data_IF_854515564647
#
_entry.id   IF_854515564647
#
_cell.length_a   1.000
_cell.length_b   1.000
_cell.length_c   1.000
_cell.angle_alpha   90.00
_cell.angle_beta   90.00
_cell.angle_gamma   90.00
#
_symmetry.space_group_name_H-M   'P 1'
#
loop_
_entity.id
_entity.type
_entity.pdbx_description
1 polymer ?
#
# COMPACT_ATOMS: atom_id res chain seq x y z
N UNK A 1 -9.98 10.51 20.34
CA UNK A 1 -8.27 11.16 20.46
C UNK A 1 -7.30 10.55 19.40
N UNK A 2 -6.62 10.84 18.78
CA UNK A 2 -5.95 10.46 17.67
C UNK A 2 -5.19 9.93 18.14
N UNK A 3 -4.58 8.10 18.06
CA UNK A 3 -3.51 7.20 18.49
C UNK A 3 -2.35 7.64 18.52
N UNK A 4 -1.83 8.43 19.59
CA UNK A 4 0.07 9.03 19.40
C UNK A 4 0.75 7.73 19.39
N UNK A 5 0.72 7.00 17.99
CA UNK A 5 2.00 6.23 17.44
C UNK A 5 3.19 6.63 18.11
N UNK A 6 4.13 6.00 19.03
CA UNK A 6 5.18 6.57 19.52
C UNK A 6 6.25 6.31 18.18
N UNK A 7 7.28 6.77 18.17
CA UNK A 7 8.30 7.23 17.30
C UNK A 7 9.02 5.58 16.56
N UNK A 8 8.86 5.05 15.51
CA UNK A 8 9.27 4.15 14.62
C UNK A 8 10.63 3.82 15.09
N UNK A 9 11.45 2.56 15.14
CA UNK A 9 12.70 2.08 15.15
C UNK A 9 13.54 3.02 14.10
N UNK A 10 13.19 3.50 13.28
CA UNK A 10 14.16 4.52 12.57
C UNK A 10 13.80 6.31 12.74
N UNK A 11 12.68 6.23 13.56
CA UNK A 11 12.45 7.69 14.36
C UNK A 11 11.31 8.27 13.36
N UNK A 12 10.63 7.48 11.96
CA UNK A 12 9.29 8.37 12.23
C UNK A 12 8.61 8.22 12.68
N UNK A 13 7.66 9.78 12.22
CA UNK A 13 6.29 9.62 14.09
C UNK A 13 5.28 10.43 13.20
N UNK A 14 3.95 10.59 13.81
CA UNK A 14 2.73 11.14 14.11
C UNK A 14 1.94 9.73 12.85
N UNK A 15 0.76 10.64 12.39
CA UNK A 15 -0.17 9.35 11.59
C UNK A 15 0.57 9.00 10.26
N UNK A 16 1.02 9.76 9.71
CA UNK A 16 1.58 10.02 8.47
C UNK A 16 3.24 8.77 8.37
N UNK A 17 3.83 9.15 9.76
CA UNK A 17 5.03 8.57 9.78
C UNK A 17 6.31 9.13 9.28
N UNK A 18 6.09 10.38 9.43
CA UNK A 18 7.45 11.15 8.55
C UNK A 18 8.28 11.23 9.39
N UNK A 19 9.45 10.81 8.41
CA UNK A 19 10.96 10.55 9.19
C UNK A 19 11.13 12.43 9.50
N UNK A 20 12.51 12.31 10.26
CA UNK A 20 12.52 13.73 10.98
C UNK A 20 13.13 14.71 9.80
N UNK A 21 14.28 13.89 8.94
CA UNK A 21 14.41 15.04 7.73
C UNK A 21 13.38 15.62 6.48
N UNK A 22 12.56 14.53 6.30
CA UNK A 22 11.24 14.54 5.42
C UNK A 22 10.29 15.76 6.37
N UNK A 23 9.96 15.67 7.44
CA UNK A 23 9.36 16.56 8.19
C UNK A 23 10.00 17.93 8.13
N UNK A 24 11.26 18.01 8.30
CA UNK A 24 12.32 19.37 7.92
C UNK A 24 11.78 19.65 6.76
N UNK A 25 12.07 19.37 5.67
CA UNK A 25 11.96 19.46 4.09
C UNK A 25 10.66 20.17 3.67
N UNK A 26 9.61 19.63 4.49
CA UNK A 26 8.30 20.00 4.06
C UNK A 26 7.85 21.14 5.35
N UNK A 27 8.59 21.53 5.93
CA UNK A 27 8.62 22.86 7.05
C UNK A 27 7.11 21.93 8.40
N UNK A 28 7.39 20.99 8.87
CA UNK A 28 7.01 20.36 9.72
C UNK A 28 7.70 20.29 10.60
N UNK A 29 7.01 21.17 11.72
CA UNK A 29 7.89 21.26 13.42
C UNK A 29 7.41 20.88 14.18
N UNK A 30 6.60 20.18 14.36
CA UNK A 30 5.23 19.38 14.85
C UNK A 30 5.15 18.02 14.60
N UNK A 31 5.35 16.89 14.66
CA UNK A 31 5.31 15.71 13.63
C UNK A 31 4.17 15.04 14.03
N UNK A 32 3.98 15.53 15.46
CA UNK A 32 2.67 14.75 16.69
C UNK A 32 1.67 15.70 15.97
N UNK A 33 1.06 16.89 15.57
CA UNK A 33 0.08 17.98 15.20
C UNK A 33 -0.56 17.09 13.86
N UNK A 34 -1.25 16.20 13.88
CA UNK A 34 -2.27 15.56 12.92
C UNK A 34 -2.35 16.17 12.23
N UNK A 35 -2.91 17.56 12.01
CA UNK A 35 -3.43 18.03 10.48
C UNK A 35 -2.04 18.60 9.74
N UNK A 36 -0.84 18.95 10.46
CA UNK A 36 0.06 19.06 9.82
C UNK A 36 0.94 17.83 8.84
N UNK A 37 0.64 16.98 10.23
CA UNK A 37 1.73 15.35 9.43
C UNK A 37 0.32 14.82 8.20
N UNK A 38 -0.64 14.95 8.42
CA UNK A 38 -1.44 14.58 7.21
C UNK A 38 -1.12 15.21 5.94
N UNK A 39 -1.36 16.62 6.41
CA UNK A 39 -1.10 18.29 5.17
C UNK A 39 0.36 17.81 4.33
N UNK A 40 1.04 17.28 5.05
CA UNK A 40 3.24 16.95 4.68
C UNK A 40 3.05 15.83 4.14
N UNK A 41 2.46 15.01 4.60
CA UNK A 41 2.70 13.29 4.15
C UNK A 41 1.82 13.01 2.70
N UNK A 42 0.68 14.17 2.73
CA UNK A 42 -0.25 13.93 1.03
C UNK A 42 0.46 15.14 0.33
N UNK A 43 1.21 15.82 0.95
CA UNK A 43 1.86 16.95 -0.99
C UNK A 43 3.28 16.21 -0.50
N UNK A 44 3.91 15.15 0.39
CA UNK A 44 5.36 14.41 -0.14
C UNK A 44 4.73 13.28 -0.85
N UNK A 45 3.45 12.32 -0.67
CA UNK A 45 3.23 11.40 -1.34
C UNK A 45 2.90 11.99 -3.01
N UNK A 46 2.29 13.45 -3.15
CA UNK A 46 1.86 13.87 -4.46
C UNK A 46 3.22 14.46 -5.33
N UNK A 47 4.56 15.01 -4.42
CA UNK A 47 6.05 15.44 -5.17
C UNK A 47 6.58 13.78 -5.40
N UNK A 48 6.62 12.84 -4.94
CA UNK A 48 7.10 11.27 -5.12
C UNK A 48 6.42 10.82 -6.34
N UNK A 49 4.89 11.07 -6.54
CA UNK A 49 4.62 10.44 -7.84
C UNK A 49 4.47 11.66 -9.30
N UNK A 50 4.28 12.86 -8.59
CA UNK A 50 4.88 13.81 -10.11
C UNK A 50 6.81 12.68 -10.28
N UNK A 51 7.39 12.92 -9.31
CA UNK A 51 8.61 12.05 -9.81
C UNK A 51 8.59 10.95 -10.35
N UNK A 52 7.65 10.28 -9.66
CA UNK A 52 8.29 8.47 -10.46
C UNK A 52 7.58 8.33 -11.29
N UNK A 53 6.35 8.90 -11.76
CA UNK A 53 4.72 8.63 -12.42
C UNK A 53 4.60 7.31 -12.46
N UNK A 54 4.81 6.38 -11.19
CA UNK A 54 4.18 5.17 -10.86
C UNK A 54 4.39 4.98 -9.50
N UNK A 55 2.81 4.30 -9.35
CA UNK A 55 2.23 4.52 -8.03
C UNK A 55 3.37 3.27 -6.89
N UNK A 56 3.88 2.51 -7.34
CA UNK A 56 4.75 1.72 -6.74
C UNK A 56 5.81 1.89 -6.63
N UNK A 57 6.24 3.03 -7.31
CA UNK A 57 7.73 3.25 -7.36
C UNK A 57 7.97 4.57 -6.12
N UNK A 58 6.44 5.25 -6.31
CA UNK A 58 6.37 6.06 -5.36
C UNK A 58 5.99 5.95 -3.57
N UNK A 59 5.49 4.51 -3.79
CA UNK A 59 5.15 3.95 -2.25
C UNK A 59 6.33 3.31 -2.05
N UNK A 60 7.69 2.76 -2.85
CA UNK A 60 8.86 2.43 -2.71
C UNK A 60 9.28 3.42 -1.61
N UNK A 61 9.64 4.88 -2.62
CA UNK A 61 10.21 6.05 -2.07
C UNK A 61 9.65 6.60 -1.07
N UNK A 62 8.53 6.47 -0.42
CA UNK A 62 8.18 7.08 0.47
C UNK A 62 8.15 5.95 1.58
N UNK A 63 8.57 4.87 1.69
CA UNK A 63 9.20 4.31 2.63
C UNK A 63 11.02 4.03 3.00
N UNK A 64 11.51 4.00 1.47
CA UNK A 64 12.59 3.86 1.42
C UNK A 64 13.53 4.99 1.15
N UNK A 65 12.81 5.77 0.83
CA UNK A 65 13.67 7.37 0.62
C UNK A 65 14.01 7.44 -1.21
N UNK A 66 13.96 8.54 -1.81
CA UNK A 66 14.01 8.35 -2.91
C UNK A 66 15.34 8.56 -3.86
N UNK A 67 16.49 8.06 -2.75
CA UNK A 67 17.74 7.94 -3.26
C UNK A 67 18.35 6.34 -3.54
N UNK A 68 17.29 5.76 -2.60
CA UNK A 68 17.52 4.04 -2.43
C UNK A 68 16.32 3.12 -3.91
N UNK A 69 15.21 4.04 -3.67
CA UNK A 69 14.78 4.30 -5.60
C UNK A 69 15.59 4.10 -6.78
N UNK A 70 16.13 5.67 -6.93
CA UNK A 70 17.41 6.06 -7.89
C UNK A 70 18.26 5.19 -7.92
N UNK A 71 18.92 4.75 -6.85
CA UNK A 71 20.08 3.40 -6.75
C UNK A 71 19.90 2.08 -7.00
N UNK A 72 18.89 1.95 -7.12
CA UNK A 72 17.69 0.72 -7.03
C UNK A 72 17.46 0.97 -8.89
N UNK A 73 17.36 1.70 -9.52
CA UNK A 73 16.55 1.71 -10.41
C UNK A 73 15.01 0.99 -10.84
N UNK A 74 14.38 1.55 -9.90
CA UNK A 74 13.26 0.33 -9.26
C UNK A 74 12.79 0.60 -7.98
N UNK A 75 12.25 -0.58 -7.73
CA UNK A 75 12.02 -1.13 -5.71
C UNK A 75 13.00 -1.39 -5.35
N UNK A 76 13.76 -1.04 -4.67
CA UNK A 76 15.12 -1.87 -3.40
C UNK A 76 14.49 -2.47 -3.23
N UNK A 77 15.50 -3.76 -3.42
CA UNK A 77 15.48 -5.37 -3.27
C UNK A 77 15.37 -5.38 -1.55
N UNK A 78 15.16 -5.17 -0.72
CA UNK A 78 15.14 -5.17 0.77
C UNK A 78 13.58 -5.83 1.31
N UNK A 79 13.67 -6.80 2.44
CA UNK A 79 12.42 -7.08 2.63
C UNK A 79 11.11 -6.54 3.16
N UNK A 80 11.75 -5.26 3.96
CA UNK A 80 10.96 -4.25 4.67
C UNK A 80 10.35 -3.97 3.28
N UNK A 81 10.62 -2.83 2.32
CA UNK A 81 10.16 -1.97 1.27
C UNK A 81 8.82 -2.94 0.54
N UNK A 82 9.37 -3.81 0.22
CA UNK A 82 8.89 -5.04 -0.48
C UNK A 82 7.52 -5.44 0.33
N UNK A 83 7.41 -5.73 1.33
CA UNK A 83 6.52 -6.23 1.97
C UNK A 83 5.66 -5.06 2.32
N UNK A 84 5.73 -3.56 2.82
CA UNK A 84 5.44 -2.13 2.66
C UNK A 84 4.58 -2.14 1.67
N UNK A 85 4.73 -2.51 0.53
CA UNK A 85 4.33 -1.96 -1.45
C UNK A 85 3.38 -3.01 -0.99
N UNK A 86 3.35 -4.35 -0.85
CA UNK A 86 1.96 -5.15 -0.85
C UNK A 86 1.45 -5.16 -0.24
N UNK A 87 1.42 -4.50 1.42
CA UNK A 87 0.83 -4.53 2.22
C UNK A 87 -0.20 -3.69 1.90
N UNK A 88 0.32 -2.19 1.16
CA UNK A 88 -0.45 -1.09 0.84
C UNK A 88 -1.38 -1.46 -0.28
N UNK A 89 -0.90 -1.73 -1.00
CA UNK A 89 -1.78 -2.48 -2.46
C UNK A 89 -2.43 -3.31 -2.18
N UNK A 90 -2.90 -4.52 -0.84
CA UNK A 90 -3.80 -5.09 -0.46
C UNK A 90 -4.77 -5.00 0.08
N UNK A 91 -4.66 -3.62 1.30
CA UNK A 91 -5.53 -2.85 1.62
C UNK A 91 -6.26 -2.01 0.51
N UNK A 92 -5.59 -1.29 -0.57
CA UNK A 92 -6.28 -0.61 -1.10
C UNK A 92 -7.27 -1.57 -2.12
N UNK A 93 -6.80 -2.45 -2.97
CA UNK A 93 -7.79 -3.56 -3.65
C UNK A 93 -9.30 -4.33 -2.39
N UNK A 94 -8.49 -5.30 -1.57
CA UNK A 94 -9.40 -5.21 -0.31
C UNK A 94 -10.44 -4.21 -0.43
N UNK A 95 -10.18 -2.55 0.29
CA UNK A 95 -11.18 -1.47 0.87
C UNK A 95 -12.11 -1.78 -0.33
N UNK A 96 -10.93 -1.58 -1.56
CA UNK A 96 -12.16 -1.37 -2.69
C UNK A 96 -13.30 -2.67 -3.13
N UNK A 97 -12.54 -3.42 -3.08
CA UNK A 97 -13.80 -4.66 -3.02
C UNK A 97 -14.88 -4.58 -1.76
N UNK A 98 -14.53 -4.27 -0.59
CA UNK A 98 -15.55 -4.08 0.44
C UNK A 98 -16.66 -2.99 0.66
N UNK A 99 -16.13 -1.87 0.14
CA UNK A 99 -16.71 -0.82 -0.49
C UNK A 99 -17.75 -0.87 -1.21
N UNK A 100 -16.90 -1.81 -2.78
CA UNK A 100 -18.18 -2.07 -3.25
C UNK A 100 -19.03 -3.57 -2.99
N UNK A 101 -18.89 -4.38 -2.17
CA UNK A 101 -19.72 -5.36 -1.60
C UNK A 101 -20.64 -4.50 -0.94
N UNK A 102 -20.27 -3.03 0.08
CA UNK A 102 -21.35 -2.90 0.66
C UNK A 102 -22.31 -1.96 -0.11
N UNK A 103 -22.09 -0.75 -1.06
CA UNK A 103 -23.13 -0.08 -1.82
C UNK A 103 -23.65 -0.63 -2.92
N UNK A 104 -23.41 -2.16 -3.47
CA UNK A 104 -24.12 -2.70 -3.99
C UNK A 104 -23.85 -4.51 -3.29
N UNK A 105 -24.83 -4.69 -2.81
CA UNK A 105 -25.33 -6.18 -2.18
C UNK A 105 -26.11 -6.74 -3.19
N UNK A 106 -25.21 -7.90 -3.97
CA UNK A 106 -25.93 -8.95 -4.30
C UNK A 106 -26.96 -9.37 -3.84
N UNK A 107 -27.94 -9.40 -3.67
CA UNK A 107 -28.81 -10.21 -3.07
C UNK A 107 -28.26 -11.70 -2.76
N UNK A 108 -27.96 -11.94 -1.70
CA UNK A 108 -27.29 -12.84 -1.24
C UNK A 108 -28.27 -13.94 -0.62
N UNK A 109 -29.53 -14.09 -1.54
CA UNK A 109 -30.31 -15.02 -1.47
C UNK A 109 -29.03 -16.56 -1.99
N UNK A 110 -29.32 -17.43 -0.43
CA UNK A 110 -28.37 -18.64 -1.01
C UNK A 110 -28.97 -19.43 -1.92
N UNK A 111 -28.32 -20.06 -3.69
CA UNK A 111 -28.64 -20.58 -4.19
C UNK A 111 -29.60 -22.24 -3.26
N UNK A 112 -30.91 -22.30 -3.86
CA UNK A 112 -31.53 -23.31 -3.08
C UNK A 112 -30.54 -24.28 -3.59
N UNK A 113 -30.41 -25.30 -2.64
CA UNK A 113 -29.94 -26.81 -2.78
C UNK A 113 -30.76 -27.12 -3.68
N UNK A 114 -30.27 -27.42 -4.91
CA UNK A 114 -30.50 -28.00 -6.08
C UNK A 114 -29.41 -28.72 -7.08
N UNK A 115 -29.82 -30.18 -6.20
CA UNK A 115 -29.65 -31.33 -7.71
C UNK A 115 -27.97 -31.47 -7.90
N UNK A 116 -27.44 -32.78 -8.17
CA UNK A 116 -26.47 -33.50 -7.91
C UNK A 116 -26.31 -33.69 -9.71
N UNK A 117 -25.20 -33.11 -10.00
CA UNK A 117 -24.57 -33.28 -11.38
C UNK A 117 -23.23 -33.96 -11.53
N UNK A 118 -22.87 -34.77 -12.18
CA UNK A 118 -21.98 -35.70 -12.22
C UNK A 118 -20.56 -34.90 -12.80
N UNK A 119 -19.27 -35.48 -12.20
CA UNK A 119 -17.93 -35.52 -12.59
C UNK A 119 -17.95 -34.97 -13.94
N UNK A 120 -17.31 -33.63 -14.59
CA UNK A 120 -16.35 -33.68 -15.51
C UNK A 120 -15.00 -32.63 -15.05
N UNK A 121 -13.74 -32.92 -15.09
CA UNK A 121 -12.49 -32.57 -15.20
C UNK A 121 -12.19 -31.33 -15.18
N UNK A 122 -11.56 -30.59 -13.93
CA UNK A 122 -10.69 -29.55 -14.38
C UNK A 122 -9.68 -29.70 -15.39
N UNK A 123 -9.88 -29.11 -16.70
CA UNK A 123 -8.80 -28.61 -17.45
C UNK A 123 -8.92 -26.84 -17.62
N UNK A 124 -7.81 -26.53 -17.06
CA UNK A 124 -7.71 -25.20 -17.54
C UNK A 124 -5.76 -24.93 -17.77
N UNK A 125 -5.71 -25.03 -18.33
CA UNK A 125 -4.01 -25.89 -18.83
C UNK A 125 -2.97 -24.31 -18.56
N UNK A 126 -3.02 -23.71 -17.35
CA UNK A 126 -1.40 -23.20 -17.19
C UNK A 126 -0.63 -23.93 -16.16
N UNK A 127 0.07 -24.64 -16.59
CA UNK A 127 1.82 -24.91 -16.07
C UNK A 127 2.93 -23.85 -16.57
N UNK A 128 3.27 -23.07 -15.71
CA UNK A 128 4.42 -22.65 -15.89
C UNK A 128 5.31 -23.69 -16.06
N UNK A 129 6.63 -23.79 -17.26
CA UNK A 129 7.48 -24.17 -17.13
C UNK A 129 9.22 -23.54 -16.23
N UNK A 130 9.28 -23.49 -15.91
CA UNK A 130 10.81 -22.90 -15.78
C UNK A 130 12.30 -24.04 -16.14
N UNK A 131 12.88 -24.22 -17.13
CA UNK A 131 13.72 -24.36 -17.01
C UNK A 131 14.54 -23.76 -18.32
N UNK A 132 15.90 -23.02 -17.70
CA UNK A 132 17.29 -23.37 -18.96
C UNK A 132 18.07 -22.38 -17.94
#
# INVERSE_FOLDING_TARGET
MGGNQGPSRAGALGIMQLMPATASRLGVTDRCDAKANIRAGVRYLKALYDEFHDPLLMLAAYNAGEQNVYKANGIPVNDETTKYVVKVLNRWKLGKLINARILNPVDDHPPAAAGAVDGVAWQDGHVIDFGN
#
